data_IF_940558927732
#
_entry.id   IF_940558927732
#
_cell.length_a   1.000
_cell.length_b   1.000
_cell.length_c   1.000
_cell.angle_alpha   90.00
_cell.angle_beta   90.00
_cell.angle_gamma   90.00
#
_symmetry.space_group_name_H-M   'P 1'
#
loop_
_entity.id
_entity.type
_entity.pdbx_description
1 polymer ?
#
# COMPACT_ATOMS: atom_id res chain seq x y z
N UNK A 1 4.70 -14.32 0.13
CA UNK A 1 2.96 -14.28 -0.27
C UNK A 1 2.38 -14.20 0.98
N UNK A 2 1.43 -13.61 1.34
CA UNK A 2 0.68 -13.19 2.93
C UNK A 2 -0.83 -14.22 2.50
N UNK A 3 -1.12 -14.37 3.28
CA UNK A 3 -2.67 -14.93 3.95
C UNK A 3 -3.47 -13.55 4.01
N UNK A 4 -4.12 -13.50 3.28
CA UNK A 4 -4.91 -11.79 3.72
C UNK A 4 -5.94 -12.69 4.56
N UNK A 5 -6.32 -13.75 4.60
CA UNK A 5 -7.85 -14.20 5.43
C UNK A 5 -6.86 -14.34 6.80
N UNK A 6 -5.80 -14.45 7.29
CA UNK A 6 -5.01 -15.13 9.01
C UNK A 6 -4.20 -14.24 8.68
N UNK A 7 -3.69 -13.17 7.85
CA UNK A 7 -2.62 -12.28 8.18
C UNK A 7 -1.44 -12.19 8.42
N UNK A 8 -0.98 -13.69 8.39
CA UNK A 8 0.00 -14.37 8.14
C UNK A 8 1.05 -15.25 6.45
N UNK A 9 1.91 -15.65 7.06
CA UNK A 9 2.73 -16.24 5.31
C UNK A 9 2.03 -17.80 4.99
N UNK A 10 1.35 -17.44 3.53
CA UNK A 10 1.00 -18.71 2.98
C UNK A 10 1.72 -19.82 3.61
N UNK A 11 1.11 -20.90 4.20
CA UNK A 11 2.17 -22.80 4.25
C UNK A 11 2.95 -22.82 3.40
N UNK A 12 4.45 -23.09 3.94
CA UNK A 12 4.86 -23.50 2.09
C UNK A 12 5.54 -22.29 1.40
N UNK A 13 5.23 -21.20 1.82
CA UNK A 13 5.98 -19.75 1.19
C UNK A 13 7.28 -19.22 1.82
N UNK A 14 7.80 -18.43 1.17
CA UNK A 14 8.98 -17.77 2.09
C UNK A 14 9.19 -16.76 1.43
N UNK A 15 9.42 -15.38 2.47
CA UNK A 15 9.20 -14.27 2.39
C UNK A 15 10.68 -14.03 2.12
N UNK A 16 10.98 -13.26 0.47
CA UNK A 16 12.43 -13.21 0.43
C UNK A 16 12.80 -11.70 1.87
N UNK A 17 13.56 -11.64 2.31
CA UNK A 17 14.16 -9.94 3.37
C UNK A 17 14.14 -9.30 2.11
N UNK A 18 14.25 -7.88 2.46
CA UNK A 18 14.72 -7.09 1.58
C UNK A 18 16.00 -6.14 2.53
N UNK A 19 17.26 -6.06 1.87
CA UNK A 19 18.30 -5.76 2.81
C UNK A 19 18.36 -4.37 2.59
N UNK A 20 17.75 -3.54 3.02
CA UNK A 20 17.24 -1.67 3.10
C UNK A 20 18.78 -1.39 3.46
N UNK A 21 19.79 -1.95 4.93
CA UNK A 21 20.68 -1.64 4.69
C UNK A 21 21.62 -1.39 4.31
N UNK A 22 21.80 -2.66 3.10
CA UNK A 22 22.73 -2.93 2.29
C UNK A 22 23.75 -3.25 3.15
N UNK A 23 23.36 -4.32 4.04
CA UNK A 23 24.46 -4.87 4.67
C UNK A 23 25.27 -6.41 4.04
N UNK A 24 24.09 -7.13 3.18
CA UNK A 24 24.15 -8.41 2.68
C UNK A 24 23.11 -9.47 3.69
N UNK A 25 23.09 -9.17 4.67
CA UNK A 25 22.39 -9.93 5.63
C UNK A 25 21.04 -10.04 5.90
N UNK A 26 20.22 -10.85 6.46
CA UNK A 26 18.14 -10.44 6.30
C UNK A 26 18.45 -9.97 7.95
N UNK A 27 18.39 -8.84 8.42
CA UNK A 27 18.33 -8.38 9.74
C UNK A 27 16.88 -8.88 10.27
N UNK A 28 16.63 -8.80 11.21
CA UNK A 28 15.07 -9.20 11.65
C UNK A 28 13.86 -7.92 11.44
N UNK A 29 14.28 -6.85 11.34
CA UNK A 29 13.49 -6.11 11.06
C UNK A 29 13.45 -5.84 9.24
N UNK A 30 14.40 -6.79 8.70
CA UNK A 30 14.25 -6.90 7.63
C UNK A 30 13.24 -7.63 6.85
N UNK A 31 12.75 -8.38 7.82
CA UNK A 31 11.59 -9.81 7.39
C UNK A 31 10.35 -9.76 8.08
N UNK A 32 9.60 -9.59 6.87
CA UNK A 32 8.17 -9.57 7.43
C UNK A 32 7.39 -10.83 7.08
N UNK A 33 7.10 -11.09 8.48
CA UNK A 33 6.05 -12.08 8.62
C UNK A 33 4.48 -12.17 8.46
N UNK A 34 3.87 -11.19 8.68
CA UNK A 34 2.51 -10.75 8.68
C UNK A 34 2.27 -9.72 7.65
N UNK A 35 0.81 -9.68 7.20
CA UNK A 35 0.50 -8.88 6.35
C UNK A 35 0.59 -7.54 6.85
N UNK A 36 0.00 -6.60 8.48
CA UNK A 36 0.28 -5.55 9.01
C UNK A 36 2.07 -5.00 8.82
N UNK A 37 2.44 -6.04 9.22
CA UNK A 37 4.16 -5.84 9.04
C UNK A 37 4.56 -5.17 7.60
N UNK A 38 4.36 -5.71 6.69
CA UNK A 38 4.65 -5.57 5.04
C UNK A 38 3.50 -4.19 5.02
N UNK A 39 2.31 -4.15 5.38
CA UNK A 39 1.83 -2.83 5.16
C UNK A 39 2.37 -1.62 5.89
N UNK A 40 3.00 -1.99 6.87
CA UNK A 40 3.50 -0.68 7.64
C UNK A 40 5.04 -0.51 7.33
N UNK A 41 5.29 -1.61 6.83
CA UNK A 41 6.95 -1.21 5.97
C UNK A 41 6.92 -0.66 4.73
N UNK A 42 6.14 -0.56 4.21
CA UNK A 42 5.62 -0.15 2.86
C UNK A 42 5.36 1.70 3.39
N UNK A 43 4.20 1.35 4.51
CA UNK A 43 3.76 3.20 4.87
C UNK A 43 4.90 3.64 5.70
N UNK A 44 5.79 3.34 5.60
CA UNK A 44 7.02 3.78 6.30
C UNK A 44 8.31 4.04 5.56
N UNK A 45 8.26 4.04 4.37
CA UNK A 45 9.44 3.40 3.54
C UNK A 45 10.12 2.87 3.67
N UNK A 46 10.12 1.61 4.36
CA UNK A 46 10.98 0.78 4.95
C UNK A 46 11.11 -0.31 4.21
N UNK A 47 10.53 -0.52 2.72
CA UNK A 47 10.11 -0.81 1.63
C UNK A 47 10.11 -0.45 0.54
N UNK A 48 11.48 -0.88 -0.04
CA UNK A 48 11.21 0.06 -1.38
C UNK A 48 10.14 0.46 -2.62
N UNK A 49 10.84 0.82 -3.12
CA UNK A 49 9.64 1.43 -4.63
C UNK A 49 10.41 1.25 -5.46
N UNK A 50 10.62 0.62 -6.96
CA UNK A 50 10.00 -0.54 -6.82
C UNK A 50 10.53 -1.80 -5.48
N UNK A 51 9.85 -3.16 -5.20
CA UNK A 51 8.74 -3.32 -5.59
C UNK A 51 7.38 -2.45 -5.89
N UNK A 52 7.19 -1.77 -4.21
CA UNK A 52 6.18 -1.05 -4.15
C UNK A 52 5.92 -0.11 -4.94
N UNK A 53 4.23 0.18 -5.49
CA UNK A 53 3.88 1.15 -6.40
C UNK A 53 2.56 1.72 -5.71
N UNK A 54 2.41 2.91 -6.65
CA UNK A 54 1.28 3.14 -6.68
C UNK A 54 -0.02 2.72 -7.74
N UNK A 55 -1.17 2.20 -6.86
CA UNK A 55 -2.42 2.26 -8.05
C UNK A 55 -3.10 3.18 -7.91
N UNK A 56 -2.49 3.26 -9.34
CA UNK A 56 -3.18 5.07 -10.19
C UNK A 56 -5.04 4.86 -10.98
N UNK A 57 -5.73 5.75 -10.76
CA UNK A 57 -6.94 5.78 -11.08
C UNK A 57 -6.77 7.01 -11.99
N UNK A 58 -7.20 6.33 -13.56
CA UNK A 58 -7.62 7.17 -15.10
C UNK A 58 -8.95 7.79 -15.32
N UNK A 59 -8.76 8.97 -15.72
CA UNK A 59 -10.28 9.03 -16.24
C UNK A 59 -9.89 9.81 -17.44
N UNK A 60 -10.49 9.84 -18.41
CA UNK A 60 -10.79 10.41 -19.71
C UNK A 60 -10.99 11.78 -19.55
N UNK A 61 -10.28 12.83 -19.42
CA UNK A 61 -10.56 14.34 -18.60
C UNK A 61 -10.53 14.62 -17.17
N UNK A 62 -11.32 15.86 -17.10
CA UNK A 62 -11.96 16.07 -15.36
C UNK A 62 -12.91 15.20 -15.00
N UNK A 63 -12.86 14.17 -14.06
CA UNK A 63 -13.64 13.70 -13.63
C UNK A 63 -15.17 14.72 -12.87
N UNK A 64 -16.46 14.15 -13.14
CA UNK A 64 -17.21 14.60 -12.45
C UNK A 64 -18.72 13.88 -12.69
N UNK A 65 -19.70 14.45 -11.85
CA UNK A 65 -20.95 14.10 -11.66
C UNK A 65 -20.00 12.53 -10.45
N UNK A 66 -21.19 11.23 -10.76
CA UNK A 66 -20.52 10.15 -10.41
C UNK A 66 -19.34 9.68 -10.22
N UNK A 67 -18.60 9.95 -11.01
CA UNK A 67 -17.08 9.53 -11.60
C UNK A 67 -16.25 10.28 -10.02
N UNK A 68 -16.79 11.75 -10.07
CA UNK A 68 -16.00 12.38 -9.02
C UNK A 68 -16.55 12.25 -7.72
N UNK A 69 -17.89 11.61 -7.60
CA UNK A 69 -17.66 11.31 -6.31
C UNK A 69 -17.43 10.16 -5.84
N UNK A 70 -17.22 8.86 -6.78
CA UNK A 70 -16.62 7.68 -6.49
C UNK A 70 -15.04 8.06 -6.17
N UNK A 71 -14.53 8.79 -6.94
CA UNK A 71 -12.68 9.06 -6.85
C UNK A 71 -13.07 9.60 -5.51
N UNK A 72 -13.53 10.59 -4.86
CA UNK A 72 -13.43 11.28 -4.12
C UNK A 72 -13.39 10.24 -2.74
N UNK A 73 -14.69 9.27 -2.70
CA UNK A 73 -14.81 8.60 -1.88
C UNK A 73 -13.86 7.11 -1.59
N UNK A 74 -12.99 7.09 -3.12
CA UNK A 74 -12.13 6.15 -2.66
C UNK A 74 -10.39 6.70 -1.95
N UNK A 75 -10.68 8.15 -2.60
CA UNK A 75 -9.23 8.66 -1.59
C UNK A 75 -9.91 9.13 -0.17
N UNK A 76 -11.09 8.76 0.31
CA UNK A 76 -11.31 9.46 1.48
C UNK A 76 -11.77 8.05 2.44
N UNK A 77 -12.81 7.68 2.65
CA UNK A 77 -13.57 6.82 3.33
C UNK A 77 -13.59 6.00 3.11
N UNK A 78 -12.91 5.42 1.42
CA UNK A 78 -12.70 4.32 1.16
C UNK A 78 -11.09 3.64 1.40
N UNK A 79 -10.58 4.80 2.36
CA UNK A 79 -9.12 3.95 2.39
C UNK A 79 -9.37 3.12 3.54
N UNK A 80 -10.36 3.13 4.14
CA UNK A 80 -9.96 2.69 5.75
C UNK A 80 -10.04 1.21 5.56
N UNK A 81 -10.70 0.57 4.06
CA UNK A 81 -11.05 -0.98 3.55
C UNK A 81 -9.53 -1.21 3.38
N UNK A 82 -8.71 -0.68 2.53
CA UNK A 82 -7.72 -0.86 1.90
C UNK A 82 -6.44 -2.18 2.82
N UNK A 83 -6.16 -1.94 4.01
CA UNK A 83 -5.44 -2.90 4.81
C UNK A 83 -6.17 -4.44 5.01
N UNK A 84 -7.73 -4.53 4.75
CA UNK A 84 -7.90 -5.42 5.07
C UNK A 84 -7.99 -6.24 3.53
N UNK A 85 -8.06 -5.77 2.58
CA UNK A 85 -7.62 -5.89 0.91
C UNK A 85 -6.14 -6.20 0.84
N UNK A 86 -5.44 -6.11 1.87
CA UNK A 86 -3.94 -6.46 1.28
C UNK A 86 -3.29 -5.46 0.45
N UNK A 87 -4.04 -4.06 0.85
CA UNK A 87 -3.27 -2.95 -0.18
C UNK A 87 -2.54 -1.44 0.93
N UNK A 88 -1.97 -0.45 0.71
CA UNK A 88 -1.54 0.46 2.15
C UNK A 88 -2.50 1.36 1.55
N UNK A 89 -3.10 2.01 2.86
CA UNK A 89 -3.70 3.24 2.71
C UNK A 89 -2.71 4.14 2.23
N UNK A 90 -3.02 5.40 1.57
CA UNK A 90 -2.26 6.39 1.30
C UNK A 90 -1.92 7.24 2.51
N UNK A 91 -1.04 7.87 2.66
CA UNK A 91 -0.54 9.20 3.80
C UNK A 91 -1.49 10.34 3.65
N UNK A 92 -1.50 10.96 4.79
CA UNK A 92 -2.27 12.15 4.55
C UNK A 92 -1.83 13.37 3.10
N UNK A 93 -0.33 13.31 3.19
CA UNK A 93 0.22 14.18 2.15
C UNK A 93 -0.11 13.78 0.80
N UNK A 94 -0.25 12.47 0.61
CA UNK A 94 -0.61 11.70 -0.92
C UNK A 94 -2.38 11.59 -1.00
N UNK A 95 -2.46 11.66 -0.30
CA UNK A 95 -4.60 11.83 -0.25
C UNK A 95 -4.91 13.71 -0.37
N UNK A 96 -4.02 14.33 0.02
CA UNK A 96 -4.32 15.66 -0.13
C UNK A 96 -3.91 15.68 -1.77
N UNK A 97 -2.66 15.89 -1.93
CA UNK A 97 -1.96 15.74 -3.23
C UNK A 97 -3.14 14.76 -4.56
N UNK A 98 -3.73 14.05 -4.09
CA UNK A 98 -4.47 13.19 -5.07
C UNK A 98 -5.61 13.97 -5.13
N UNK A 99 -6.70 14.58 -3.80
CA UNK A 99 -7.46 15.22 -3.87
C UNK A 99 -7.39 16.59 -4.83
N UNK A 100 -6.24 16.75 -4.80
CA UNK A 100 -6.09 18.23 -5.22
C UNK A 100 -5.78 18.19 -7.02
N UNK A 101 -6.06 16.98 -7.01
CA UNK A 101 -5.52 16.66 -8.98
C UNK A 101 -7.04 16.91 -9.05
N UNK A 102 -8.12 16.64 -8.60
CA UNK A 102 -9.58 15.97 -8.88
C UNK A 102 -10.67 17.88 -8.81
N UNK A 103 -9.39 18.81 -8.33
CA UNK A 103 -10.11 20.21 -8.49
C UNK A 103 -9.74 21.00 -9.25
#
# INVERSE_FOLDING_TARGET
>A
MFDLANGGVIPGALVAPVDVNANGQADADEIFKTTNEAVSAVASDKYPSPPARFENLATKGKPSGLTLTFINWILTDGQQYLTQAGYVPLTSEKQTESLNKLK
#
